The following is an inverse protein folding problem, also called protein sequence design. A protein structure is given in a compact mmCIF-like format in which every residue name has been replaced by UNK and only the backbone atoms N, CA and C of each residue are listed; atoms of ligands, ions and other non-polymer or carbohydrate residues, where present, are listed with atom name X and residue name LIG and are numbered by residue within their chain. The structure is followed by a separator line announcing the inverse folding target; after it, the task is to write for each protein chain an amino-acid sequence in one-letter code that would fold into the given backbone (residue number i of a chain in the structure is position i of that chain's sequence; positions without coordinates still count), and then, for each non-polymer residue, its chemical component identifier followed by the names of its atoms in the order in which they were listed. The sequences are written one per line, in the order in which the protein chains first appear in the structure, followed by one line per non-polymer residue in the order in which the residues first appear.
data_IF_972720420716
#
_entry.id   IF_972720420716
#
_cell.length_a   1.000
_cell.length_b   1.000
_cell.length_c   1.000
_cell.angle_alpha   90.00
_cell.angle_beta   90.00
_cell.angle_gamma   90.00
#
_symmetry.space_group_name_H-M   'P 1'
#
loop_
_entity.id
_entity.type
_entity.pdbx_description
1 polymer ?
#
# COMPACT_ATOMS: atom_id res chain seq x y z
N UNK A 1 -11.36 28.62 -6.86
CA UNK A 1 -10.80 28.59 -5.01
C UNK A 1 -10.78 27.46 -4.71
N UNK A 2 -11.69 25.97 -5.08
CA UNK A 2 -11.65 24.79 -4.03
C UNK A 2 -11.08 23.99 -4.64
N UNK A 3 -10.57 23.76 -5.79
CA UNK A 3 -9.78 22.58 -6.56
C UNK A 3 -8.31 23.07 -6.12
N UNK A 4 -7.94 24.17 -5.65
CA UNK A 4 -6.33 24.32 -5.55
C UNK A 4 -6.22 24.20 -3.75
N UNK A 5 -7.27 24.79 -3.03
CA UNK A 5 -7.06 24.10 -1.85
C UNK A 5 -6.94 22.82 -1.19
N UNK A 6 -8.06 22.14 -1.94
CA UNK A 6 -8.26 20.89 -2.13
C UNK A 6 -6.38 20.19 -2.25
N UNK A 7 -5.52 20.20 -2.80
CA UNK A 7 -4.24 19.90 -3.38
C UNK A 7 -3.19 20.39 -2.52
N UNK A 8 -4.10 21.04 -1.53
CA UNK A 8 -2.73 22.06 -0.76
C UNK A 8 -2.20 23.11 -0.87
N UNK A 9 -2.88 23.54 -2.08
CA UNK A 9 -2.21 24.77 -2.21
C UNK A 9 -2.70 25.95 -1.72
N UNK A 10 -2.36 27.74 -2.10
CA UNK A 10 -2.88 28.29 -1.62
C UNK A 10 -3.35 29.50 -2.58
N UNK A 11 -4.18 30.59 -2.67
CA UNK A 11 -4.50 31.36 -3.81
C UNK A 11 -4.25 32.33 -3.51
N UNK A 12 -3.73 33.32 -3.47
CA UNK A 12 -3.37 35.22 -3.11
C UNK A 12 -4.49 35.59 -4.20
N UNK A 13 -4.79 37.02 -3.63
CA UNK A 13 -5.56 37.89 -4.80
C UNK A 13 -5.39 39.29 -4.34
N UNK A 14 -4.40 40.25 -4.97
CA UNK A 14 -4.46 41.63 -4.69
C UNK A 14 -5.03 42.06 -5.95
N UNK A 15 -6.04 42.80 -5.56
CA UNK A 15 -6.83 43.96 -6.26
C UNK A 15 -6.92 45.30 -5.81
N UNK A 16 -6.60 46.10 -6.24
CA UNK A 16 -6.83 47.56 -6.31
C UNK A 16 -7.45 48.51 -7.78
N UNK A 17 -8.63 49.31 -7.34
CA UNK A 17 -9.09 49.91 -7.89
C UNK A 17 -8.05 50.83 -8.98
N UNK A 18 -8.50 50.63 -10.40
CA UNK A 18 -8.04 51.24 -11.45
C UNK A 18 -6.62 50.78 -11.74
N UNK A 19 -5.82 50.36 -10.87
CA UNK A 19 -4.49 49.28 -11.01
C UNK A 19 -4.54 47.51 -11.32
N UNK A 20 -5.69 47.50 -11.87
CA UNK A 20 -6.06 45.82 -11.98
C UNK A 20 -5.96 44.89 -10.58
N UNK A 21 -6.23 43.90 -11.43
CA UNK A 21 -6.58 42.29 -10.09
C UNK A 21 -5.27 41.44 -10.53
N UNK A 22 -4.40 41.27 -9.68
CA UNK A 22 -3.16 40.37 -9.39
C UNK A 22 -4.08 38.89 -8.90
N UNK A 23 -3.76 37.72 -9.82
CA UNK A 23 -4.42 36.54 -8.73
C UNK A 23 -2.52 35.73 -9.10
N UNK A 24 -2.29 34.92 -7.65
CA UNK A 24 -1.74 34.41 -7.49
C UNK A 24 -1.42 32.85 -6.53
N UNK A 25 -0.88 31.63 -7.74
CA UNK A 25 -1.31 30.56 -7.19
C UNK A 25 -0.25 29.89 -7.14
N UNK A 26 -0.02 29.66 -5.40
CA UNK A 26 1.06 28.60 -4.91
C UNK A 26 0.52 27.24 -4.74
N UNK A 27 1.51 26.29 -5.89
CA UNK A 27 1.10 24.79 -5.44
C UNK A 27 2.34 24.38 -4.73
N UNK A 28 1.84 23.17 -3.90
CA UNK A 28 3.27 22.18 -3.32
C UNK A 28 3.58 21.39 -4.58
N UNK A 29 4.76 22.10 -4.74
CA UNK A 29 5.75 21.06 -6.03
C UNK A 29 6.14 19.26 -5.57
N UNK A 30 5.51 18.97 -4.66
CA UNK A 30 6.10 17.65 -3.94
C UNK A 30 5.09 16.74 -3.75
N UNK A 31 4.74 16.38 -5.13
CA UNK A 31 4.35 14.87 -5.14
C UNK A 31 5.04 13.80 -4.83
N UNK A 32 4.88 13.10 -3.21
CA UNK A 32 5.62 12.16 -3.19
C UNK A 32 5.31 10.72 -3.73
N UNK A 33 6.39 10.52 -4.65
CA UNK A 33 6.49 9.50 -5.36
C UNK A 33 7.00 7.99 -4.38
N UNK A 34 6.63 7.24 -4.58
CA UNK A 34 6.66 5.88 -3.82
C UNK A 34 7.04 4.50 -4.75
N UNK A 35 8.00 3.82 -4.56
CA UNK A 35 8.14 2.71 -5.54
C UNK A 35 7.64 1.89 -4.66
N UNK A 36 6.73 1.34 -5.26
CA UNK A 36 5.80 0.01 -4.96
C UNK A 36 5.84 -0.96 -5.78
N UNK A 37 5.74 -2.57 -4.88
CA UNK A 37 5.38 -3.45 -5.84
C UNK A 37 3.53 -3.64 -5.93
N UNK A 38 3.19 -3.74 -7.03
CA UNK A 38 1.80 -3.88 -7.60
C UNK A 38 1.35 -5.22 -6.88
N UNK A 39 0.65 -5.79 -6.22
CA UNK A 39 -0.24 -7.26 -6.46
C UNK A 39 -1.43 -6.99 -6.13
N UNK A 40 -2.30 -8.38 -6.42
CA UNK A 40 -3.28 -8.45 -6.68
C UNK A 40 -3.91 -9.87 -5.61
N UNK A 41 -5.51 -8.81 -5.42
CA UNK A 41 -5.71 -9.85 -3.97
C UNK A 41 -7.37 -9.88 -4.22
N UNK A 42 -7.77 -11.26 -4.92
CA UNK A 42 -9.01 -10.93 -5.55
C UNK A 42 -9.34 -9.74 -6.86
N UNK A 43 -9.84 -9.23 -6.94
CA UNK A 43 -10.15 -8.11 -8.12
C UNK A 43 -9.57 -7.15 -7.69
N UNK A 44 -8.86 -6.86 -6.51
CA UNK A 44 -8.09 -5.63 -5.75
C UNK A 44 -6.48 -5.78 -5.96
N UNK A 45 -6.21 -4.51 -5.97
CA UNK A 45 -4.80 -4.14 -6.32
C UNK A 45 -4.61 -3.37 -5.31
N UNK A 46 -3.25 -3.68 -4.60
CA UNK A 46 -2.66 -3.08 -3.89
C UNK A 46 -1.38 -2.64 -3.69
N UNK A 47 -0.58 -1.51 -3.33
CA UNK A 47 0.67 -0.87 -3.41
C UNK A 47 1.58 -1.53 -1.84
N UNK A 48 2.17 -2.15 -2.38
CA UNK A 48 3.38 -2.28 -1.42
C UNK A 48 5.00 -1.62 -1.38
N UNK A 49 5.75 -0.77 -0.33
CA UNK A 49 6.23 -0.33 -0.79
C UNK A 49 7.28 -1.09 -0.61
N UNK A 50 8.48 -0.69 -1.39
CA UNK A 50 9.57 -1.60 -1.67
C UNK A 50 10.49 -1.97 -0.94
N UNK A 51 10.53 -0.40 0.10
CA UNK A 51 11.84 -0.36 1.22
C UNK A 51 11.12 -1.29 2.24
N UNK A 52 9.85 -2.36 2.62
CA UNK A 52 9.72 -2.67 3.41
C UNK A 52 9.81 -4.45 2.82
N UNK A 53 10.06 -4.81 1.71
CA UNK A 53 10.10 -5.98 1.18
C UNK A 53 11.39 -6.62 1.17
N UNK A 54 11.21 -7.77 1.54
CA UNK A 54 12.81 -8.31 1.52
C UNK A 54 13.04 -9.30 0.77
N UNK A 55 11.77 -10.11 0.19
CA UNK A 55 11.76 -11.00 -0.85
C UNK A 55 10.29 -11.83 -1.13
N UNK A 56 10.06 -12.44 -2.15
CA UNK A 56 9.12 -13.09 -2.63
C UNK A 56 9.19 -14.48 -2.77
N UNK A 57 8.30 -15.19 -2.13
CA UNK A 57 8.23 -16.43 -2.88
C UNK A 57 6.91 -17.25 -2.63
N UNK A 58 6.88 -18.22 -3.85
CA UNK A 58 5.82 -19.34 -3.62
C UNK A 58 6.49 -20.32 -2.56
N UNK A 59 5.63 -20.45 -1.77
CA UNK A 59 5.97 -21.52 -0.46
C UNK A 59 5.83 -23.00 -0.89
N UNK A 60 6.54 -23.88 -0.82
CA UNK A 60 6.52 -25.44 -0.91
C UNK A 60 5.61 -25.99 0.11
N UNK A 61 5.58 -27.37 0.11
CA UNK A 61 4.12 -28.21 1.00
C UNK A 61 5.01 -28.32 2.75
N UNK A 62 6.47 -28.06 2.90
CA UNK A 62 7.05 -28.76 3.76
C UNK A 62 7.40 -27.13 4.28
N UNK A 63 7.62 -26.35 4.14
CA UNK A 63 7.49 -24.56 4.81
C UNK A 63 6.60 -24.05 5.27
N UNK A 64 5.22 -24.28 5.01
CA UNK A 64 3.96 -23.97 5.82
C UNK A 64 3.27 -24.70 6.98
N UNK A 65 3.36 -24.60 8.09
CA UNK A 65 3.00 -25.03 9.65
C UNK A 65 2.17 -24.09 9.82
N UNK A 66 0.76 -24.83 10.21
CA UNK A 66 -0.20 -24.42 10.91
C UNK A 66 -0.05 -24.75 12.66
N UNK A 67 -0.03 -23.42 13.62
CA UNK A 67 0.30 -23.39 14.77
C UNK A 67 -0.69 -23.38 15.12
N UNK A 68 -1.61 -24.61 16.00
CA UNK A 68 -2.85 -23.69 17.02
C UNK A 68 -2.62 -22.69 17.80
N UNK A 69 -3.88 -22.07 17.91
CA UNK A 69 -3.89 -20.87 18.51
C UNK A 69 -3.01 -19.47 18.24
N UNK A 70 -1.76 -20.18 16.59
CA UNK A 70 -1.13 -18.49 16.21
C UNK A 70 -1.28 -18.43 15.15
N UNK A 71 -2.17 -19.21 14.35
CA UNK A 71 -2.48 -19.39 13.16
C UNK A 71 -1.68 -19.74 12.17
N UNK A 72 -1.19 -19.23 10.66
CA UNK A 72 -0.32 -19.81 10.04
C UNK A 72 0.98 -19.23 9.87
N UNK A 73 1.99 -20.15 9.82
CA UNK A 73 3.23 -19.91 9.63
C UNK A 73 3.70 -20.38 8.38
N UNK A 74 5.34 -19.23 7.88
CA UNK A 74 6.24 -20.03 6.95
C UNK A 74 7.68 -20.10 7.25
N UNK A 75 8.08 -21.02 7.00
CA UNK A 75 9.64 -21.30 7.56
C UNK A 75 10.57 -20.33 5.94
N UNK A 76 10.91 -19.83 6.83
CA UNK A 76 12.17 -19.37 5.55
C UNK A 76 13.66 -18.75 6.08
N UNK A 77 14.61 -19.34 5.74
CA UNK A 77 15.80 -19.19 5.76
C UNK A 77 16.10 -19.53 7.58
N UNK A 78 14.96 -20.38 8.12
CA UNK A 78 16.02 -20.84 9.25
C UNK A 78 14.72 -19.83 10.26
N UNK A 79 13.87 -18.92 9.89
CA UNK A 79 12.71 -18.46 10.77
C UNK A 79 11.40 -18.41 10.25
N UNK A 80 10.97 -18.83 11.64
CA UNK A 80 8.93 -18.70 11.47
C UNK A 80 8.56 -17.90 11.30
N UNK A 81 8.07 -17.12 10.13
CA UNK A 81 7.00 -15.90 9.69
C UNK A 81 5.74 -16.27 10.04
N UNK A 82 4.78 -15.10 10.96
CA UNK A 82 3.43 -15.46 10.34
C UNK A 82 2.61 -14.92 9.39
N UNK A 83 1.94 -16.07 8.55
CA UNK A 83 1.28 -15.59 7.54
C UNK A 83 0.16 -14.72 7.49
N UNK A 84 -0.07 -13.53 6.86
CA UNK A 84 -0.88 -12.59 7.38
C UNK A 84 -1.50 -12.71 5.68
N UNK A 85 -3.02 -13.27 5.74
CA UNK A 85 -3.77 -13.14 4.58
C UNK A 85 -4.43 -11.60 3.78
N UNK A 86 -4.32 -11.23 3.17
CA UNK A 86 -4.79 -9.69 2.88
C UNK A 86 -6.28 -9.78 2.99
N UNK A 87 -6.90 -10.99 1.96
CA UNK A 87 -8.06 -11.37 1.56
C UNK A 87 -9.30 -11.52 2.85
N UNK A 88 -8.09 -11.93 4.32
CA UNK A 88 -9.02 -12.34 5.83
C UNK A 88 -8.89 -10.55 6.26
N UNK A 89 -8.11 -9.53 6.41
CA UNK A 89 -8.03 -8.29 6.90
C UNK A 89 -8.65 -7.38 6.57
N UNK A 90 -8.99 -8.06 4.86
CA UNK A 90 -9.95 -6.87 4.16
C UNK A 90 -11.52 -6.90 3.85
N UNK A 91 -11.51 -8.75 4.23
CA UNK A 91 -12.53 -9.18 3.49
C UNK A 91 -12.97 -9.09 2.65
N UNK A 92 -12.15 -9.18 1.38
CA UNK A 92 -12.03 -10.04 -0.31
C UNK A 92 -12.25 -10.88 -0.10
N UNK A 93 -12.60 -11.30 -1.52
CA UNK A 93 -12.97 -12.85 -2.05
C UNK A 93 -11.57 -12.86 -2.97
N UNK A 94 -11.01 -13.89 -2.68
CA UNK A 94 -9.73 -14.03 -3.43
C UNK A 94 -9.74 -14.91 -4.21
N UNK A 95 -8.73 -15.11 -5.36
CA UNK A 95 -8.82 -15.85 -6.49
C UNK A 95 -8.06 -17.17 -6.25
N UNK A 96 -7.15 -16.77 -5.06
CA UNK A 96 -5.87 -17.64 -4.52
C UNK A 96 -6.47 -18.22 -3.35
N UNK A 97 -6.76 -19.39 -2.49
CA UNK A 97 -6.93 -19.27 -1.00
C UNK A 97 -6.13 -20.46 -0.80
N UNK A 98 -5.75 -21.24 -1.89
CA UNK A 98 -4.70 -22.21 -1.59
C UNK A 98 -3.13 -21.68 -1.36
N UNK A 99 -2.33 -21.24 -0.22
CA UNK A 99 -0.99 -20.99 0.16
C UNK A 99 0.09 -21.35 -0.59
N UNK A 100 -0.05 -22.33 -1.52
CA UNK A 100 0.82 -23.63 -2.27
C UNK A 100 0.70 -22.44 -3.79
N UNK A 101 -0.40 -22.08 -4.33
CA UNK A 101 -0.55 -21.89 -5.29
C UNK A 101 -0.94 -20.06 -5.41
N UNK A 102 -0.69 -18.78 -4.11
CA UNK A 102 -0.24 -17.59 -4.29
C UNK A 102 0.79 -17.47 -3.66
N UNK A 103 1.55 -16.23 -3.78
CA UNK A 103 2.78 -15.74 -3.61
C UNK A 103 2.39 -15.19 -1.76
N UNK A 104 3.83 -15.53 -1.04
CA UNK A 104 3.84 -14.85 -0.13
C UNK A 104 5.13 -13.85 -0.38
N UNK A 105 4.64 -12.46 0.34
CA UNK A 105 5.39 -11.29 0.05
C UNK A 105 6.16 -11.33 1.85
N UNK A 106 7.44 -11.35 1.46
CA UNK A 106 7.78 -11.54 3.11
C UNK A 106 8.59 -9.44 3.70
N UNK A 107 7.98 -9.27 4.25
CA UNK A 107 7.79 -7.75 4.86
C UNK A 107 8.80 -7.83 6.21
N UNK A 108 9.50 -6.75 6.18
CA UNK A 108 10.46 -6.31 7.31
C UNK A 108 10.12 -4.62 7.64
N UNK A 109 9.49 -4.88 8.48
CA UNK A 109 8.90 -3.22 9.32
C UNK A 109 9.69 -3.34 10.99
N UNK A 110 10.17 -2.21 10.91
CA UNK A 110 11.54 -1.61 11.85
C UNK A 110 11.66 -3.36 13.01
N UNK A 111 12.23 -4.38 12.41
CA UNK A 111 12.38 -6.11 12.91
C UNK A 111 11.52 -6.99 13.35
N UNK A 112 10.14 -6.21 12.92
CA UNK A 112 9.25 -7.46 12.64
C UNK A 112 9.29 -7.90 11.32
N UNK A 113 9.00 -9.08 11.04
CA UNK A 113 9.01 -9.60 9.93
C UNK A 113 7.57 -10.71 9.84
N UNK A 114 7.22 -10.27 8.94
CA UNK A 114 6.20 -11.20 8.81
C UNK A 114 5.87 -11.07 7.11
N UNK A 115 5.21 -12.81 6.95
CA UNK A 115 4.81 -13.01 5.52
C UNK A 115 3.42 -12.66 4.73
N UNK A 116 3.41 -11.44 3.97
CA UNK A 116 1.96 -10.96 3.54
C UNK A 116 1.38 -12.40 1.97
N UNK A 117 0.26 -12.92 1.93
CA UNK A 117 -0.36 -13.62 1.59
C UNK A 117 -1.13 -12.99 0.31
N UNK A 118 -1.09 -13.13 -1.04
CA UNK A 118 -1.48 -12.18 -2.08
C UNK A 118 -1.41 -13.71 -3.13
N UNK A 119 -2.51 -12.89 -4.28
CA UNK A 119 -2.68 -13.60 -4.99
C UNK A 119 -1.63 -13.82 -6.16
N UNK A 120 -1.23 -12.61 -6.59
CA UNK A 120 -0.27 -12.79 -7.84
C UNK A 120 0.73 -10.99 -7.41
N UNK A 121 1.79 -11.21 -8.00
CA UNK A 121 2.32 -10.15 -7.86
C UNK A 121 2.08 -9.17 -9.51
N UNK A 122 1.79 -7.97 -9.70
CA UNK A 122 1.37 -7.48 -11.06
C UNK A 122 2.67 -6.93 -11.45
N UNK A 123 3.99 -6.55 -10.59
CA UNK A 123 5.25 -5.87 -10.71
C UNK A 123 5.03 -4.60 -10.41
N UNK A 124 6.49 -3.80 -9.98
CA UNK A 124 6.85 -2.72 -9.80
C UNK A 124 6.95 -1.76 -10.39
N UNK A 125 6.04 -0.60 -9.81
CA UNK A 125 5.54 0.56 -10.30
C UNK A 125 5.75 1.61 -9.26
N UNK A 126 5.98 3.13 -10.08
CA UNK A 126 6.09 4.53 -9.27
C UNK A 126 4.56 5.04 -9.08
N UNK A 127 4.42 5.09 -7.64
CA UNK A 127 2.96 5.45 -7.79
C UNK A 127 3.07 7.32 -7.12
N UNK A 128 1.96 7.77 -7.52
CA UNK A 128 1.98 9.13 -6.53
C UNK A 128 1.26 8.86 -5.28
N UNK A 129 1.83 8.90 -4.45
CA UNK A 129 0.33 9.09 -3.01
C UNK A 129 -0.22 10.29 -3.28
N UNK A 130 -1.26 9.84 -2.95
CA UNK A 130 -2.47 11.46 -3.20
C UNK A 130 -3.19 11.03 -1.82
N UNK A 131 -3.09 12.10 -0.53
CA UNK A 131 -3.83 11.65 0.53
C UNK A 131 -4.80 11.75 -0.08
N UNK A 132 -5.84 10.26 0.34
CA UNK A 132 -8.02 10.75 0.20
C UNK A 132 -8.22 11.89 1.38
N UNK A 133 -7.39 12.77 1.72
CA UNK A 133 -7.62 14.04 3.13
C UNK A 133 -8.74 14.94 2.23
N UNK A 134 -9.14 14.86 1.29
CA UNK A 134 -10.01 15.87 0.57
C UNK A 134 -11.28 15.57 0.71
N UNK A 135 -11.75 14.12 0.53
CA UNK A 135 -13.12 13.99 0.50
C UNK A 135 -13.30 12.42 1.49
N UNK A 136 -12.71 12.08 2.00
CA UNK A 136 -13.01 10.57 2.79
C UNK A 136 -12.48 10.61 4.35
N UNK A 137 -12.97 9.91 5.34
CA UNK A 137 -12.78 9.81 6.76
C UNK A 137 -11.45 8.34 6.64
N UNK A 138 -10.58 8.79 7.29
CA UNK A 138 -9.67 7.84 7.60
C UNK A 138 -10.20 6.27 7.83
N UNK A 139 -9.45 5.40 7.03
CA UNK A 139 -9.63 3.98 6.86
C UNK A 139 -8.45 3.31 7.33
N UNK A 140 -8.48 2.62 8.56
CA UNK A 140 -6.87 2.18 8.79
C UNK A 140 -6.86 0.89 7.90
N UNK A 141 -5.40 1.53 7.22
CA UNK A 141 -4.83 0.22 6.03
C UNK A 141 -4.64 1.09 5.20
N UNK A 142 -5.39 2.26 4.67
CA UNK A 142 -5.06 2.74 3.37
C UNK A 142 -4.58 4.55 3.37
N UNK A 143 -4.02 5.31 2.89
CA UNK A 143 -3.29 5.91 2.81
C UNK A 143 -3.47 6.92 1.34
#
# INVERSE_FOLDING_TARGET
RRNIREMGGSVEIQSAQDVGTRISIRLPLTLAILDGLSVSVGDETFIIPLTHISESLQPAQNDVKTVIGRGRTVHVRGDYLPVIALHEMFNIQPHVTDIHKGILVILDCDGVRSALFVDALLGEHQVVIKSLETNYRRVPGVS
#
